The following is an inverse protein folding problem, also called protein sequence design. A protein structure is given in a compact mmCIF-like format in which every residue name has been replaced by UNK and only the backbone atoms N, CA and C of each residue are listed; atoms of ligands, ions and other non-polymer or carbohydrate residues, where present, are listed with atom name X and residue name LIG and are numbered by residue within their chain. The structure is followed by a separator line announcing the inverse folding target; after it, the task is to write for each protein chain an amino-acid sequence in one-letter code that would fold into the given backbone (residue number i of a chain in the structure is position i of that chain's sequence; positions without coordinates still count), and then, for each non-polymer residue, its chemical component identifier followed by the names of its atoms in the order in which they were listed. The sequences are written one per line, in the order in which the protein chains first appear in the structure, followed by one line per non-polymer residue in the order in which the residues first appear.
data_IF_730623320409
#
_entry.id   IF_730623320409
#
_cell.length_a   1.000
_cell.length_b   1.000
_cell.length_c   1.000
_cell.angle_alpha   90.00
_cell.angle_beta   90.00
_cell.angle_gamma   90.00
#
_symmetry.space_group_name_H-M   'P 1'
#
loop_
_entity.id
_entity.type
_entity.pdbx_description
1 polymer ?
#
# COMPACT_ATOMS: atom_id res chain seq x y z
N UNK A 1 -5.32 -11.39 15.75
CA UNK A 1 -4.74 -9.55 15.73
C UNK A 1 -4.23 -10.31 14.08
N UNK A 2 -4.89 -9.00 13.22
CA UNK A 2 -4.94 -8.83 12.41
C UNK A 2 -3.55 -8.92 11.74
N UNK A 3 -2.80 -9.26 10.02
CA UNK A 3 -1.59 -8.74 9.88
C UNK A 3 -1.55 -7.39 9.45
N UNK A 4 -0.29 -7.22 9.01
CA UNK A 4 -0.31 -5.90 9.03
C UNK A 4 0.70 -6.24 7.26
N UNK A 5 0.47 -5.68 6.14
CA UNK A 5 0.70 -6.04 5.04
C UNK A 5 1.24 -4.70 3.96
N UNK A 6 2.54 -4.51 3.63
CA UNK A 6 3.44 -3.24 2.61
C UNK A 6 3.00 -3.99 1.54
N UNK A 7 1.75 -3.25 0.53
CA UNK A 7 1.26 -3.14 -0.69
C UNK A 7 1.50 -2.30 -1.48
N UNK A 8 2.15 -2.28 -3.04
CA UNK A 8 2.06 -1.28 -3.75
C UNK A 8 2.67 -2.20 -5.36
N UNK A 9 2.07 -1.71 -6.44
CA UNK A 9 2.84 -1.96 -8.04
C UNK A 9 4.08 -1.21 -7.90
N UNK A 10 4.86 -1.56 -8.66
CA UNK A 10 6.57 -1.66 -8.25
C UNK A 10 7.19 -1.98 -9.68
N UNK A 11 8.70 -0.89 -10.31
CA UNK A 11 8.73 -1.14 -11.40
C UNK A 11 9.58 -2.77 -11.03
N UNK A 12 10.39 -2.70 -12.17
CA UNK A 12 11.10 -4.31 -11.71
C UNK A 12 12.79 -3.74 -11.17
N UNK A 13 12.98 -2.54 -11.45
CA UNK A 13 14.26 -1.70 -10.27
C UNK A 13 13.65 -1.24 -9.28
N UNK A 14 12.58 -1.28 -8.55
CA UNK A 14 12.30 -1.41 -7.25
C UNK A 14 11.42 0.08 -6.83
N UNK A 15 10.88 0.68 -7.72
CA UNK A 15 10.68 2.31 -7.50
C UNK A 15 9.17 1.72 -7.90
N UNK A 16 8.26 2.57 -6.50
CA UNK A 16 7.07 2.60 -6.58
C UNK A 16 5.99 4.42 -7.22
N UNK A 17 6.86 4.59 -7.45
CA UNK A 17 6.77 6.47 -8.22
C UNK A 17 8.17 6.95 -8.98
N UNK A 18 8.05 7.61 -10.20
CA UNK A 18 9.31 8.78 -10.33
C UNK A 18 9.55 9.74 -9.66
N UNK A 19 10.76 10.12 -9.75
CA UNK A 19 11.47 11.51 -8.87
C UNK A 19 9.96 12.64 -9.10
N UNK A 20 9.15 12.31 -9.76
CA UNK A 20 8.13 13.64 -9.30
C UNK A 20 7.31 13.10 -8.91
N UNK A 21 6.66 11.89 -8.59
CA UNK A 21 5.59 11.29 -7.65
C UNK A 21 4.76 10.34 -8.65
N UNK A 22 4.61 10.46 -10.24
CA UNK A 22 4.24 9.96 -10.95
C UNK A 22 4.13 8.97 -11.28
N UNK A 23 3.13 7.71 -11.33
CA UNK A 23 2.89 6.05 -11.47
C UNK A 23 2.78 6.17 -12.28
N UNK A 24 2.76 6.52 -12.85
CA UNK A 24 2.76 6.36 -14.80
C UNK A 24 2.37 4.64 -15.02
N UNK A 25 3.36 4.26 -15.97
CA UNK A 25 3.05 2.74 -16.14
C UNK A 25 3.24 1.91 -15.24
N UNK A 26 3.36 2.37 -14.21
CA UNK A 26 3.14 1.01 -13.07
C UNK A 26 1.46 0.92 -12.81
N UNK A 27 0.40 1.34 -13.32
CA UNK A 27 -1.09 1.42 -13.24
C UNK A 27 -1.23 0.79 -14.07
N UNK A 28 -1.23 1.00 -15.42
CA UNK A 28 -1.55 0.50 -16.69
C UNK A 28 -2.43 -0.46 -16.75
N UNK A 29 -1.91 -1.62 -15.88
CA UNK A 29 -2.71 -3.10 -15.43
C UNK A 29 -3.71 -3.01 -14.90
N UNK A 30 -4.40 -1.98 -14.30
CA UNK A 30 -5.85 -1.71 -14.01
C UNK A 30 -6.63 -1.29 -14.72
N UNK A 31 -6.14 -1.01 -16.52
CA UNK A 31 -7.16 -1.20 -16.92
C UNK A 31 -7.16 -1.94 -18.49
N UNK A 32 -6.27 -3.25 -18.24
CA UNK A 32 -5.64 -3.72 -19.13
C UNK A 32 -7.16 -4.80 -19.85
N UNK A 33 -7.80 -4.96 -18.95
CA UNK A 33 -8.54 -6.35 -18.62
C UNK A 33 -10.21 -6.33 -19.07
N UNK A 34 -10.87 -7.43 -18.41
CA UNK A 34 -12.37 -7.50 -19.11
C UNK A 34 -13.70 -7.64 -17.80
N UNK A 35 -11.97 -7.79 -16.58
CA UNK A 35 -12.84 -7.85 -15.47
C UNK A 35 -12.86 -6.74 -14.53
N UNK A 36 -14.28 -6.47 -14.21
CA UNK A 36 -14.25 -5.14 -13.32
C UNK A 36 -13.59 -5.87 -11.71
N UNK A 37 -13.12 -4.85 -10.93
CA UNK A 37 -12.94 -4.86 -9.60
C UNK A 37 -12.46 -3.80 -9.04
N UNK A 38 -13.66 -3.54 -8.02
CA UNK A 38 -13.79 -2.22 -7.32
C UNK A 38 -13.43 -2.01 -5.54
N UNK A 39 -12.72 -1.21 -5.09
CA UNK A 39 -12.35 -1.21 -3.64
C UNK A 39 -13.14 -0.75 -3.14
N UNK A 40 -12.80 -0.16 -1.56
CA UNK A 40 -13.71 0.37 -0.81
C UNK A 40 -14.32 1.67 -1.38
N UNK A 41 -14.20 2.56 -2.30
CA UNK A 41 -15.06 3.16 -2.69
C UNK A 41 -15.79 2.78 -4.50
N UNK A 42 -16.68 2.22 -4.70
CA UNK A 42 -17.20 2.04 -5.30
C UNK A 42 -17.32 2.84 -6.81
N UNK A 43 -17.11 4.12 -7.04
CA UNK A 43 -17.01 4.55 -8.02
C UNK A 43 -15.78 4.63 -8.53
N UNK A 44 -14.76 3.71 -8.24
CA UNK A 44 -13.46 3.41 -8.58
C UNK A 44 -13.46 2.09 -9.19
N UNK A 45 -13.73 1.87 -10.27
CA UNK A 45 -13.55 0.77 -11.05
C UNK A 45 -12.55 0.39 -11.53
N UNK A 46 -11.46 -0.80 -11.70
CA UNK A 46 -10.18 -1.20 -12.20
C UNK A 46 -11.39 -2.08 -12.95
N UNK A 47 -10.28 -2.37 -14.42
CA UNK A 47 -10.65 -3.26 -14.96
C UNK A 47 -9.39 -3.92 -15.72
N UNK A 48 -9.47 -5.20 -14.84
CA UNK A 48 -8.09 -6.21 -15.09
C UNK A 48 -8.39 -7.45 -15.31
N UNK A 49 -7.28 -8.61 -16.20
CA UNK A 49 -7.31 -9.72 -16.12
C UNK A 49 -7.66 -10.36 -14.99
N UNK A 50 -8.54 -11.92 -15.96
CA UNK A 50 -9.18 -12.99 -14.43
C UNK A 50 -8.28 -13.06 -13.34
N UNK A 51 -6.95 -13.11 -13.36
CA UNK A 51 -6.20 -14.01 -12.52
C UNK A 51 -6.12 -12.73 -11.66
N UNK A 52 -6.14 -11.41 -12.17
CA UNK A 52 -5.35 -10.38 -11.15
C UNK A 52 -6.74 -10.08 -10.23
N UNK A 53 -7.81 -10.29 -11.33
CA UNK A 53 -9.02 -9.84 -10.28
C UNK A 53 -9.58 -10.84 -9.11
N UNK A 54 -8.91 -11.80 -9.33
CA UNK A 54 -8.80 -13.27 -8.14
C UNK A 54 -8.10 -12.86 -6.99
N UNK A 55 -6.42 -12.77 -7.92
CA UNK A 55 -5.95 -12.01 -6.74
C UNK A 55 -6.20 -10.51 -5.83
N UNK A 56 -6.96 -9.25 -6.63
CA UNK A 56 -7.28 -8.39 -5.63
C UNK A 56 -8.58 -8.30 -4.90
N UNK A 57 -9.45 -9.44 -5.32
CA UNK A 57 -10.65 -9.45 -4.29
C UNK A 57 -10.02 -10.31 -3.19
N UNK A 58 -9.25 -11.07 -3.26
CA UNK A 58 -8.34 -11.78 -2.10
C UNK A 58 -8.10 -10.61 -1.20
N UNK A 59 -7.47 -9.99 -2.15
CA UNK A 59 -5.78 -9.30 -1.40
C UNK A 59 -7.01 -8.24 -0.31
N UNK A 60 -8.03 -7.30 -1.09
CA UNK A 60 -9.12 -6.71 -0.53
C UNK A 60 -10.08 -7.03 0.29
N UNK A 61 -10.16 -8.40 0.26
CA UNK A 61 -11.42 -8.94 0.86
C UNK A 61 -11.35 -8.50 2.33
N UNK A 62 -10.25 -8.91 2.80
CA UNK A 62 -10.00 -8.56 4.29
C UNK A 62 -9.00 -6.88 5.02
N UNK A 63 -9.46 -6.00 3.95
CA UNK A 63 -9.01 -5.22 4.10
C UNK A 63 -9.43 -3.96 5.31
N UNK A 64 -8.79 -3.66 6.16
CA UNK A 64 -9.54 -3.10 7.66
C UNK A 64 -8.97 -1.83 7.59
N UNK A 65 -7.62 -1.51 7.33
CA UNK A 65 -7.41 0.04 7.42
C UNK A 65 -5.91 0.62 7.17
N UNK A 66 -5.77 1.36 6.56
CA UNK A 66 -4.46 1.72 5.64
C UNK A 66 -3.92 2.85 6.50
N UNK A 67 -2.34 2.86 6.88
CA UNK A 67 -1.56 3.33 6.96
C UNK A 67 -0.34 4.08 5.82
N UNK A 68 -0.35 5.32 5.81
CA UNK A 68 -0.31 6.57 4.77
C UNK A 68 0.75 7.29 4.97
N UNK A 69 1.96 7.71 4.63
CA UNK A 69 2.60 8.91 4.72
C UNK A 69 2.19 10.04 4.18
N UNK A 70 2.10 11.10 4.70
CA UNK A 70 1.74 12.14 4.50
C UNK A 70 2.07 13.14 3.11
N UNK A 71 2.99 12.28 2.19
CA UNK A 71 3.18 12.65 0.84
C UNK A 71 1.98 12.55 -0.05
N UNK A 72 1.77 11.27 0.17
CA UNK A 72 0.39 10.30 -0.63
C UNK A 72 -0.63 11.24 -0.12
N UNK A 73 -0.95 11.65 1.40
CA UNK A 73 -2.11 11.79 1.46
C UNK A 73 -1.94 13.49 0.70
N UNK A 74 -1.25 14.47 0.78
CA UNK A 74 -1.20 15.97 0.23
C UNK A 74 -1.48 14.86 -1.44
N UNK A 75 -0.62 14.32 -2.30
CA UNK A 75 -0.80 13.77 -3.50
C UNK A 75 -1.81 13.63 -3.65
N UNK A 76 -3.03 12.87 -3.44
CA UNK A 76 -4.39 12.28 -3.22
C UNK A 76 -5.59 13.46 -3.00
N UNK A 77 -4.74 14.23 -2.36
CA UNK A 77 -5.73 14.95 -1.51
C UNK A 77 -6.75 14.13 -0.56
N UNK A 78 -5.88 13.20 0.35
CA UNK A 78 -6.51 12.19 0.86
C UNK A 78 -8.09 11.45 0.28
N UNK A 79 -7.75 11.07 -1.26
CA UNK A 79 -8.76 10.45 -1.90
C UNK A 79 -10.27 11.27 -1.79
N UNK A 80 -10.25 12.63 -1.79
CA UNK A 80 -11.43 13.39 -1.27
C UNK A 80 -12.03 12.71 -0.20
N UNK A 81 -11.54 12.23 0.83
CA UNK A 81 -11.65 11.40 2.15
C UNK A 81 -12.86 10.63 2.06
N UNK A 82 -12.31 9.38 1.07
CA UNK A 82 -13.15 8.10 0.76
C UNK A 82 -11.83 7.07 0.98
N UNK A 83 -11.61 6.40 1.34
CA UNK A 83 -10.33 5.02 1.82
C UNK A 83 -10.12 4.93 0.57
N UNK A 84 -8.86 4.57 -0.01
CA UNK A 84 -9.05 3.81 -0.99
C UNK A 84 -9.03 1.81 -1.10
N UNK A 85 -8.95 1.57 -0.12
CA UNK A 85 -9.08 0.39 0.93
C UNK A 85 -8.98 0.34 1.74
N UNK A 86 -10.29 -0.26 2.85
CA UNK A 86 -10.07 -0.94 3.89
C UNK A 86 -11.73 0.39 4.50
N UNK A 87 -11.29 1.00 5.74
CA UNK A 87 -12.65 1.41 6.32
C UNK A 87 -12.46 2.76 6.92
N UNK A 88 -10.68 2.96 6.62
CA UNK A 88 -10.17 4.16 7.37
C UNK A 88 -8.52 4.12 7.60
N UNK A 89 -8.31 5.70 7.24
CA UNK A 89 -6.90 5.74 7.10
C UNK A 89 -6.03 6.52 7.87
N UNK A 90 -4.40 5.61 8.74
CA UNK A 90 -4.31 6.64 9.79
C UNK A 90 -2.50 7.12 8.55
N UNK A 91 -2.60 8.79 8.76
CA UNK A 91 -1.68 9.82 8.52
C UNK A 91 -0.53 9.94 9.20
N UNK A 92 0.16 9.37 8.62
CA UNK A 92 1.95 9.23 9.61
C UNK A 92 2.29 10.79 9.01
N UNK A 93 2.93 12.02 9.81
CA UNK A 93 2.85 12.97 9.55
C UNK A 93 3.18 13.94 10.79
N UNK A 94 4.27 14.64 10.89
CA UNK A 94 4.71 15.64 11.67
C UNK A 94 3.83 16.74 11.59
N UNK A 95 2.84 16.83 11.27
CA UNK A 95 2.09 18.46 11.20
C UNK A 95 0.73 17.82 10.35
N UNK A 96 -0.54 17.22 10.65
CA UNK A 96 -1.39 17.91 10.41
C UNK A 96 -2.09 18.71 8.91
N UNK A 97 -2.73 18.38 8.45
CA UNK A 97 -3.27 19.56 7.84
C UNK A 97 -4.24 20.41 8.38
N UNK A 98 -3.83 21.98 8.12
CA UNK A 98 -4.87 22.90 8.94
C UNK A 98 -5.96 23.24 8.28
N UNK A 99 -6.17 22.91 7.00
CA UNK A 99 -7.49 23.20 6.38
C UNK A 99 -7.06 22.07 5.19
N UNK A 100 -8.33 21.07 5.85
CA UNK A 100 -8.66 19.60 4.71
C UNK A 100 -10.19 19.44 4.55
N UNK A 101 -10.72 20.03 3.21
CA UNK A 101 -12.30 19.74 3.10
C UNK A 101 -12.81 18.81 3.75
N UNK A 102 -12.54 17.79 4.19
CA UNK A 102 -13.22 16.61 4.36
C UNK A 102 -13.06 16.23 5.96
N UNK A 103 -13.37 17.09 6.95
CA UNK A 103 -13.22 16.43 7.99
C UNK A 103 -13.35 15.41 9.03
N UNK A 104 -14.34 15.37 8.18
CA UNK A 104 -15.57 14.35 9.01
C UNK A 104 -15.46 12.73 8.13
N UNK A 105 -14.28 12.85 7.61
CA UNK A 105 -14.06 11.70 6.72
C UNK A 105 -13.04 10.47 7.69
N UNK A 106 -12.97 9.13 8.19
CA UNK A 106 -12.21 8.18 8.45
C UNK A 106 -10.78 8.61 8.91
N UNK A 107 -10.62 9.65 8.74
CA UNK A 107 -8.93 9.55 8.75
C UNK A 107 -8.19 10.44 9.78
N UNK A 108 -7.34 9.49 10.26
CA UNK A 108 -6.45 9.55 11.49
C UNK A 108 -5.37 10.27 11.48
N UNK A 109 -4.78 11.76 11.33
CA UNK A 109 -3.15 11.91 11.73
C UNK A 109 -2.38 11.70 12.59
N UNK A 110 -1.47 11.01 12.64
CA UNK A 110 -0.47 10.53 13.72
C UNK A 110 1.27 11.48 13.51
N UNK A 111 0.92 11.90 14.95
CA UNK A 111 2.49 12.62 14.62
C UNK A 111 3.88 12.18 15.48
N UNK A 112 2.94 11.06 16.41
CA UNK A 112 3.88 10.06 16.74
C UNK A 112 4.61 8.67 16.78
N UNK A 113 4.64 8.57 15.16
CA UNK A 113 5.66 8.10 14.13
C UNK A 113 4.93 7.06 13.81
N UNK A 114 4.92 6.34 13.00
CA UNK A 114 4.91 4.85 12.56
C UNK A 114 4.63 3.46 13.27
N UNK A 115 5.19 3.48 14.61
CA UNK A 115 4.55 2.32 15.79
C UNK A 115 3.17 2.74 16.12
N UNK A 116 3.58 3.97 16.43
CA UNK A 116 1.90 4.45 16.90
C UNK A 116 1.05 4.08 16.03
N UNK A 117 1.22 4.90 15.02
CA UNK A 117 0.08 4.92 13.42
C UNK A 117 -0.26 2.95 13.81
N UNK A 118 0.76 2.25 13.53
CA UNK A 118 0.42 0.67 13.17
C UNK A 118 -0.37 0.15 14.79
N UNK A 119 -0.04 0.71 15.55
CA UNK A 119 -0.78 0.06 17.14
C UNK A 119 -2.14 0.50 17.08
N UNK A 120 -2.77 1.53 16.91
CA UNK A 120 -3.88 2.30 16.45
C UNK A 120 -4.68 1.33 15.41
N UNK A 121 -4.05 1.44 14.46
CA UNK A 121 -4.54 0.50 13.08
C UNK A 121 -5.09 -0.61 13.51
N UNK A 122 -4.00 -1.25 14.11
CA UNK A 122 -4.38 -2.46 14.44
C UNK A 122 -5.33 -2.78 15.85
N UNK A 123 -5.90 -1.69 16.50
CA UNK A 123 -6.82 -1.62 17.24
C UNK A 123 -7.96 -1.46 16.63
N UNK A 124 -7.98 -0.79 15.85
CA UNK A 124 -9.51 -0.19 14.76
C UNK A 124 -9.76 -1.72 13.84
N UNK A 125 -8.61 -1.80 13.53
CA UNK A 125 -8.90 -3.20 11.97
C UNK A 125 -9.58 -4.28 12.55
N UNK A 126 -8.65 -4.80 14.19
CA UNK A 126 -9.29 -5.76 15.15
C UNK A 126 -8.72 -6.95 14.10
N UNK A 127 -9.03 -8.06 13.38
CA UNK A 127 -8.99 -9.67 12.96
C UNK A 127 -8.55 -8.87 11.39
N UNK A 128 -8.88 -7.91 11.08
CA UNK A 128 -8.98 -7.37 9.83
C UNK A 128 -7.03 -6.59 9.42
N UNK A 129 -6.41 -6.94 7.92
CA UNK A 129 -5.46 -6.47 7.54
C UNK A 129 -5.38 -5.02 8.21
N UNK A 130 -4.35 -4.63 8.00
CA UNK A 130 -3.66 -3.25 8.39
C UNK A 130 -2.85 -3.27 6.91
N UNK A 131 -3.33 -2.33 6.13
CA UNK A 131 -2.11 -2.06 4.81
C UNK A 131 -1.26 -1.05 5.45
N UNK A 132 0.16 -0.69 5.16
CA UNK A 132 1.05 0.05 5.05
C UNK A 132 2.21 0.53 3.81
N UNK A 133 1.55 1.25 3.27
CA UNK A 133 2.02 2.07 2.24
C UNK A 133 3.40 1.84 1.89
N UNK A 134 4.14 1.37 1.06
CA UNK A 134 5.99 1.33 0.83
C UNK A 134 6.37 2.73 1.01
N UNK A 135 7.16 2.79 0.25
CA UNK A 135 8.43 4.10 0.24
C UNK A 135 8.63 4.50 2.20
N UNK A 136 8.74 5.87 2.19
CA UNK A 136 9.42 6.30 3.55
C UNK A 136 8.44 5.99 4.90
N UNK A 137 7.04 5.36 5.13
CA UNK A 137 6.38 5.13 5.86
C UNK A 137 6.90 3.45 5.84
N UNK A 138 6.18 3.07 4.68
CA UNK A 138 6.84 1.70 4.90
C UNK A 138 8.43 1.28 5.48
N UNK A 139 9.24 1.97 4.86
CA UNK A 139 10.96 1.58 5.12
C UNK A 139 11.09 1.48 6.91
N UNK A 140 10.26 2.63 6.93
CA UNK A 140 10.47 3.29 8.83
C UNK A 140 9.42 1.72 9.64
N UNK A 141 8.38 1.43 8.93
CA UNK A 141 7.50 0.12 9.50
C UNK A 141 8.48 -1.25 8.81
N UNK A 142 9.23 -1.74 8.30
CA UNK A 142 10.00 -2.46 8.11
C UNK A 142 10.75 -2.79 8.90
N UNK A 143 11.80 -1.35 9.03
CA UNK A 143 12.94 -1.40 10.22
C UNK A 143 12.28 -1.53 11.47
N UNK A 144 11.20 -1.50 11.96
CA UNK A 144 10.49 -1.65 13.18
C UNK A 144 10.32 -2.95 13.51
N UNK A 145 10.06 -4.11 12.24
CA UNK A 145 9.80 -5.23 12.28
C UNK A 145 8.33 -5.64 12.42
N UNK A 146 7.12 -4.48 11.92
CA UNK A 146 5.96 -4.57 12.35
C UNK A 146 5.46 -5.27 11.23
N UNK A 147 6.10 -5.44 9.85
CA UNK A 147 5.60 -5.93 8.77
C UNK A 147 5.47 -7.45 8.24
N UNK A 148 4.41 -8.19 8.37
CA UNK A 148 3.82 -9.53 8.47
C UNK A 148 4.34 -10.19 6.98
N UNK A 149 3.76 -9.36 5.67
CA UNK A 149 3.69 -9.71 4.49
C UNK A 149 4.34 -8.27 3.83
N UNK A 150 4.92 -8.58 2.91
CA UNK A 150 5.36 -7.80 1.64
C UNK A 150 4.10 -8.18 -0.05
N UNK A 151 3.74 -7.49 -0.76
CA UNK A 151 2.71 -7.60 -1.78
C UNK A 151 3.51 -6.78 -2.84
N UNK A 152 4.11 -7.52 -4.19
CA UNK A 152 4.48 -6.72 -5.23
C UNK A 152 3.60 -6.87 -6.42
N UNK A 153 2.98 -5.71 -6.91
CA UNK A 153 2.87 -6.08 -8.34
C UNK A 153 3.53 -5.78 -9.41
N UNK A 154 4.85 -6.34 -9.43
CA UNK A 154 5.45 -6.68 -10.53
C UNK A 154 5.53 -5.63 -11.62
N UNK A 155 5.55 -4.83 -12.13
CA UNK A 155 5.05 -4.33 -13.55
C UNK A 155 6.43 -4.75 -14.55
N UNK A 156 6.46 -5.06 -15.90
CA UNK A 156 7.76 -5.10 -16.20
C UNK A 156 8.10 -3.42 -17.09
N UNK A 157 8.56 -2.89 -16.00
CA UNK A 157 9.17 -1.48 -16.54
C UNK A 157 10.32 -0.77 -15.90
N UNK A 158 11.26 -0.52 -16.25
CA UNK A 158 12.62 0.32 -15.47
C UNK A 158 11.84 1.94 -15.16
N UNK A 159 12.59 1.90 -13.92
CA UNK A 159 12.35 4.12 -13.82
C UNK A 159 13.86 4.04 -13.34
N UNK A 160 14.96 3.67 -13.11
CA UNK A 160 16.14 4.23 -13.20
C UNK A 160 16.27 5.27 -12.09
N UNK A 161 15.52 6.23 -11.57
CA UNK A 161 15.12 6.60 -10.37
C UNK A 161 13.84 6.58 -10.10
N UNK A 162 13.79 7.09 -8.45
CA UNK A 162 11.69 7.57 -7.59
C UNK A 162 11.96 7.38 -6.21
N UNK A 163 10.68 6.75 -6.00
CA UNK A 163 10.52 6.48 -4.75
C UNK A 163 10.84 5.27 -4.93
N UNK A 164 11.77 4.67 -3.79
CA UNK A 164 12.04 2.89 -3.76
C UNK A 164 10.56 2.34 -2.85
N UNK A 165 10.01 1.56 -3.08
CA UNK A 165 9.29 0.50 -2.54
C UNK A 165 9.83 0.04 -0.96
N UNK A 166 10.99 -0.40 -0.94
CA UNK A 166 11.43 -0.08 0.92
C UNK A 166 12.08 1.08 1.02
N UNK A 167 11.80 2.34 0.55
CA UNK A 167 12.22 3.46 1.29
C UNK A 167 13.78 3.05 1.33
N UNK A 168 13.53 4.36 3.03
CA UNK A 168 15.25 4.15 3.30
C UNK A 168 16.00 3.20 3.84
N UNK A 169 15.27 2.26 3.51
CA UNK A 169 15.66 0.69 4.85
C UNK A 169 16.98 0.73 4.45
N UNK A 170 17.93 0.98 5.85
CA UNK A 170 19.27 0.25 6.51
C UNK A 170 19.31 -0.22 7.77
N UNK A 171 19.28 -1.28 7.50
CA UNK A 171 19.12 -2.48 8.56
C UNK A 171 19.87 -3.57 8.00
N UNK A 172 19.68 -4.90 8.98
CA UNK A 172 19.92 -6.56 8.54
C UNK A 172 19.13 -6.66 7.72
N UNK A 173 19.72 -7.67 6.76
CA UNK A 173 18.72 -8.18 5.98
C UNK A 173 17.36 -8.60 6.03
N UNK A 174 16.65 -8.26 5.70
CA UNK A 174 15.31 -8.39 5.73
C UNK A 174 14.84 -9.86 5.18
N UNK A 175 14.75 -10.94 5.67
CA UNK A 175 14.73 -12.23 5.34
C UNK A 175 13.10 -12.53 5.09
N UNK A 176 13.11 -13.29 3.33
CA UNK A 176 11.57 -13.50 2.90
C UNK A 176 11.23 -15.10 2.98
N UNK A 177 10.19 -15.65 3.03
CA UNK A 177 10.05 -16.88 2.82
C UNK A 177 9.72 -16.71 1.09
N UNK A 178 9.86 -18.00 0.25
CA UNK A 178 9.25 -18.14 -0.64
C UNK A 178 7.88 -17.47 -1.92
N UNK A 179 7.85 -17.21 -2.42
CA UNK A 179 6.63 -16.07 -2.60
C UNK A 179 5.28 -16.90 -3.06
N UNK A 180 4.24 -16.71 -2.91
CA UNK A 180 3.49 -17.10 -3.95
C UNK A 180 3.18 -15.99 -4.68
N UNK A 181 2.82 -16.82 -6.19
CA UNK A 181 3.20 -16.11 -7.65
C UNK A 181 1.87 -16.16 -8.32
N UNK A 182 1.08 -15.09 -8.47
CA UNK A 182 0.13 -14.74 -9.55
C UNK A 182 0.52 -14.42 -10.82
N UNK A 183 0.70 -14.97 -12.13
CA UNK A 183 0.72 -14.03 -13.19
C UNK A 183 -0.22 -13.54 -13.89
N UNK A 184 -1.06 -12.27 -13.70
CA UNK A 184 -1.34 -11.37 -14.30
C UNK A 184 -0.95 -10.94 -15.84
N UNK A 185 -1.52 -10.21 -16.45
CA UNK A 185 -1.25 -9.36 -18.15
C UNK A 185 -0.72 -8.01 -17.90
N UNK A 186 0.77 -7.81 -18.02
CA UNK A 186 2.01 -6.62 -17.92
C UNK A 186 1.73 -6.39 -16.25
N UNK A 187 1.69 -7.86 -15.49
CA UNK A 187 1.37 -7.44 -14.16
C UNK A 187 2.15 -8.99 -13.01
N UNK A 188 2.69 -9.18 -12.18
CA UNK A 188 3.06 -10.72 -11.99
C UNK A 188 3.15 -9.90 -10.01
N UNK A 189 1.66 -10.71 -9.88
CA UNK A 189 1.85 -10.54 -8.12
C UNK A 189 2.53 -11.44 -7.42
N UNK A 190 3.15 -11.04 -6.68
CA UNK A 190 3.91 -11.46 -5.64
C UNK A 190 3.71 -11.23 -4.46
N UNK A 191 3.59 -12.51 -3.38
CA UNK A 191 3.29 -12.52 -1.86
C UNK A 191 4.30 -13.27 -1.15
N UNK A 192 4.92 -12.42 -0.39
CA UNK A 192 6.39 -12.87 0.55
C UNK A 192 5.32 -12.65 1.97
N UNK A 193 5.71 -13.54 2.78
CA UNK A 193 5.84 -13.51 4.30
C UNK A 193 7.33 -13.16 4.77
N UNK A 194 7.34 -12.26 5.84
CA UNK A 194 8.65 -12.05 6.72
C UNK A 194 8.77 -13.05 7.54
N UNK A 195 10.26 -13.48 7.61
CA UNK A 195 10.45 -14.21 8.02
C UNK A 195 10.68 -14.07 9.77
N UNK A 196 10.30 -15.01 10.35
CA UNK A 196 10.19 -14.67 12.15
C UNK A 196 11.66 -15.28 12.28
N UNK A 197 12.52 -14.05 12.68
CA UNK A 197 13.98 -14.48 13.31
C UNK A 197 13.39 -14.88 14.83
#
# INVERSE_FOLDING_TARGET
MGKVVSQASMSLDGYIADPSDNVGPLFDWYGNGDVEVTGADPDRVFRVSAASAAYLRDAWSNAGVSVIGRRLFDLTNGWHGKPPVGEAVFVVTHRPPEDWDFPDAPFTFVTDGVERAVAQAKELAGDRVVSVTPGNVGGQAFRAGLVDEVLVDLVPVVFGAGVRYFGDYAGSPLLLENPEIVQGDRVTHLRYRVRQT
#
